data_IF_564223983554
#
_entry.id   IF_564223983554
#
_cell.length_a   1.000
_cell.length_b   1.000
_cell.length_c   1.000
_cell.angle_alpha   90.00
_cell.angle_beta   90.00
_cell.angle_gamma   90.00
#
_symmetry.space_group_name_H-M   'P 1'
#
loop_
_entity.id
_entity.type
_entity.pdbx_description
1 polymer ?
#
# COMPACT_ATOMS: atom_id res chain seq x y z
N UNK A 1 19.57 -11.34 33.80
CA UNK A 1 18.00 -10.45 34.65
C UNK A 1 16.76 -10.44 34.11
N UNK A 2 15.52 -10.84 34.64
CA UNK A 2 14.06 -11.01 33.66
C UNK A 2 13.85 -9.49 35.06
N UNK A 3 13.32 -8.48 34.17
CA UNK A 3 12.70 -7.52 35.17
C UNK A 3 11.53 -7.93 35.38
N UNK A 4 11.07 -8.31 36.18
CA UNK A 4 9.72 -8.54 36.93
C UNK A 4 9.08 -7.36 37.33
N UNK A 5 7.97 -6.31 36.45
CA UNK A 5 6.95 -5.72 36.29
C UNK A 5 6.07 -5.85 37.47
N UNK A 6 6.02 -5.19 38.56
CA UNK A 6 4.94 -5.58 39.23
C UNK A 6 4.34 -4.43 39.01
N UNK A 7 2.76 -4.99 38.61
CA UNK A 7 1.31 -4.09 37.87
C UNK A 7 0.59 -4.22 39.05
N UNK A 8 0.64 -3.96 40.29
CA UNK A 8 -0.09 -4.18 41.66
C UNK A 8 0.70 -2.89 42.45
N UNK A 9 1.81 -2.18 41.93
CA UNK A 9 2.48 -1.58 42.82
C UNK A 9 3.22 -0.59 42.04
N UNK A 10 3.02 0.42 41.17
CA UNK A 10 3.22 0.83 39.86
C UNK A 10 4.38 2.23 40.77
N UNK A 11 5.31 2.34 40.29
CA UNK A 11 6.24 3.67 40.46
C UNK A 11 5.31 4.50 40.34
N UNK A 12 5.72 5.78 41.77
CA UNK A 12 4.77 7.01 42.06
C UNK A 12 5.24 7.93 40.26
N UNK A 13 4.39 8.65 39.68
CA UNK A 13 4.49 9.52 38.49
C UNK A 13 4.46 8.63 37.37
N UNK A 14 4.10 7.22 37.33
CA UNK A 14 3.76 6.64 36.14
C UNK A 14 2.15 6.55 35.82
N UNK A 15 1.55 6.64 34.56
CA UNK A 15 0.49 6.79 34.13
C UNK A 15 0.70 5.16 33.12
N UNK A 16 -0.32 4.13 33.68
CA UNK A 16 0.01 2.47 32.62
C UNK A 16 -1.20 2.76 32.17
N UNK A 17 -1.22 2.13 30.89
CA UNK A 17 -2.70 1.92 30.57
C UNK A 17 -2.39 0.73 29.91
N UNK A 18 -3.46 -0.15 30.84
CA UNK A 18 -3.30 -1.81 30.31
C UNK A 18 -5.04 -2.10 29.45
N UNK A 19 -4.49 -2.28 28.44
CA UNK A 19 -5.56 -2.82 27.30
C UNK A 19 -5.60 -4.36 27.15
N UNK A 20 -6.57 -5.11 27.41
CA UNK A 20 -6.72 -6.55 27.38
C UNK A 20 -7.32 -6.63 25.86
N UNK A 21 -6.41 -7.16 24.90
CA UNK A 21 -7.47 -7.06 23.90
C UNK A 21 -6.96 -8.74 23.70
N UNK A 22 -8.36 -9.10 22.97
CA UNK A 22 -8.75 -10.34 22.61
C UNK A 22 -7.50 -11.17 21.31
N UNK A 23 -7.13 -12.27 22.14
CA UNK A 23 -5.50 -13.12 21.10
C UNK A 23 -6.39 -13.35 19.46
N UNK A 24 -5.60 -12.39 18.92
CA UNK A 24 -6.34 -12.38 17.31
C UNK A 24 -6.35 -14.11 16.94
N UNK A 25 -7.29 -14.74 16.67
CA UNK A 25 -7.50 -16.33 16.24
C UNK A 25 -6.56 -16.16 14.80
N UNK A 26 -5.68 -17.29 14.88
CA UNK A 26 -5.38 -17.25 13.34
C UNK A 26 -5.91 -17.24 11.94
N UNK A 27 -7.39 -17.84 12.73
CA UNK A 27 -8.23 -17.80 11.18
C UNK A 27 -8.63 -15.49 11.13
N UNK A 28 -8.72 -15.37 12.00
CA UNK A 28 -8.84 -13.81 11.74
C UNK A 28 -7.62 -12.62 10.82
N UNK A 29 -6.41 -13.34 11.55
CA UNK A 29 -5.40 -13.19 11.19
C UNK A 29 -4.95 -13.30 9.87
N UNK A 30 -5.84 -14.40 9.18
CA UNK A 30 -5.66 -15.23 7.90
C UNK A 30 -6.00 -14.61 6.98
N UNK A 31 -7.49 -14.09 7.81
CA UNK A 31 -8.57 -13.21 6.53
C UNK A 31 -7.95 -11.89 6.46
N UNK A 32 -7.21 -11.25 7.23
CA UNK A 32 -6.78 -9.73 7.61
C UNK A 32 -5.66 -9.67 5.86
N UNK A 33 -4.62 -10.90 6.07
CA UNK A 33 -3.77 -11.12 5.85
C UNK A 33 -4.21 -11.12 4.00
N UNK A 34 -5.12 -11.99 4.07
CA UNK A 34 -5.79 -12.13 2.25
C UNK A 34 -6.38 -11.06 1.75
N UNK A 35 -7.16 -10.10 2.60
CA UNK A 35 -7.53 -9.33 2.08
C UNK A 35 -6.87 -8.08 1.52
N UNK A 36 -5.72 -7.91 2.31
CA UNK A 36 -4.60 -7.23 2.14
C UNK A 36 -3.72 -7.55 0.66
N UNK A 37 -3.62 -9.31 0.45
CA UNK A 37 -2.80 -9.51 -0.43
C UNK A 37 -3.87 -9.14 -1.73
N UNK A 38 -4.99 -9.85 -1.37
CA UNK A 38 -6.21 -8.95 -2.75
C UNK A 38 -6.34 -7.56 -3.02
N UNK A 39 -6.31 -6.63 -2.22
CA UNK A 39 -5.66 -5.28 -2.31
C UNK A 39 -4.81 -4.75 -3.07
N UNK A 40 -3.67 -5.67 -2.68
CA UNK A 40 -2.23 -5.31 -3.15
C UNK A 40 -2.38 -5.52 -4.79
N UNK A 41 -2.96 -6.56 -4.84
CA UNK A 41 -2.90 -7.50 -6.16
C UNK A 41 -3.81 -6.96 -7.03
N UNK A 42 -5.21 -6.86 -6.62
CA UNK A 42 -5.66 -5.46 -7.37
C UNK A 42 -5.24 -4.53 -8.06
N UNK A 43 -4.50 -3.27 -6.96
CA UNK A 43 -3.88 -2.32 -7.37
C UNK A 43 -2.41 -2.63 -8.30
N UNK A 44 -2.15 -3.52 -8.47
CA UNK A 44 -1.43 -3.87 -9.55
C UNK A 44 -1.95 -4.30 -10.43
N UNK A 45 -2.62 -4.90 -11.14
CA UNK A 45 -3.62 -5.51 -11.73
C UNK A 45 -4.34 -4.47 -12.32
N UNK A 46 -4.81 -2.94 -11.45
CA UNK A 46 -5.71 -2.06 -12.45
C UNK A 46 -4.35 -0.69 -13.14
N UNK A 47 -3.30 -0.71 -12.06
CA UNK A 47 -1.88 0.00 -12.71
C UNK A 47 -1.39 -0.43 -13.95
N UNK A 48 -1.26 -2.09 -13.92
CA UNK A 48 -1.03 -2.95 -15.34
C UNK A 48 -2.12 -2.49 -16.55
N UNK A 49 -3.64 -2.71 -16.47
CA UNK A 49 -4.58 -2.52 -16.96
C UNK A 49 -4.33 -1.08 -17.92
N UNK A 50 -3.95 0.34 -16.94
CA UNK A 50 -3.68 1.30 -17.14
C UNK A 50 -2.92 2.06 -18.35
N UNK A 51 -1.50 1.55 -17.79
CA UNK A 51 -0.25 1.27 -18.27
C UNK A 51 -0.39 0.51 -19.84
N UNK A 52 -1.08 -0.54 -19.92
CA UNK A 52 -1.24 -1.27 -21.08
C UNK A 52 -2.11 -0.38 -21.80
N UNK A 53 -3.29 -0.15 -21.63
CA UNK A 53 -4.29 1.04 -22.52
C UNK A 53 -3.53 2.70 -22.59
N UNK A 54 -2.90 2.80 -22.05
CA UNK A 54 -1.68 3.87 -22.65
C UNK A 54 -0.93 3.64 -23.82
N UNK A 55 -0.41 2.41 -23.54
CA UNK A 55 0.38 1.96 -24.34
C UNK A 55 -0.33 1.89 -25.77
N UNK A 56 -1.37 0.60 -25.95
CA UNK A 56 -2.05 0.79 -26.81
C UNK A 56 -2.65 1.70 -27.75
N UNK A 57 -3.16 2.80 -26.81
CA UNK A 57 -3.28 4.64 -27.45
C UNK A 57 -2.10 5.02 -28.07
N UNK A 58 -0.77 4.68 -28.32
CA UNK A 58 0.07 5.02 -28.77
C UNK A 58 0.65 4.63 -29.80
N UNK A 59 0.50 3.60 -29.87
CA UNK A 59 0.83 2.59 -31.09
C UNK A 59 -0.14 2.49 -31.57
N UNK A 60 -1.85 2.82 -31.74
CA UNK A 60 -2.42 3.17 -32.34
C UNK A 60 -2.42 3.43 -33.44
N UNK A 61 -2.65 3.52 -34.86
CA UNK A 61 -2.30 4.78 -36.06
C UNK A 61 -3.28 5.40 -36.00
N UNK A 62 -3.71 6.80 -36.23
CA UNK A 62 -5.53 7.03 -36.10
C UNK A 62 -6.17 7.83 -34.93
N UNK A 63 -5.18 7.49 -33.86
CA UNK A 63 -5.65 8.70 -32.48
C UNK A 63 -5.69 9.44 -32.36
N UNK A 64 -6.57 10.35 -32.18
CA UNK A 64 -6.86 11.67 -31.94
C UNK A 64 -5.26 12.39 -31.49
N UNK A 65 -4.41 13.06 -31.70
CA UNK A 65 -4.02 13.91 -30.82
C UNK A 65 -4.20 13.82 -29.51
N UNK A 66 -4.57 14.55 -29.02
CA UNK A 66 -5.27 14.74 -27.07
C UNK A 66 -5.73 13.40 -27.07
N UNK A 67 -6.10 12.31 -27.51
CA UNK A 67 -5.79 10.95 -26.81
C UNK A 67 -3.95 10.44 -26.09
N UNK A 68 -3.80 10.68 -27.54
CA UNK A 68 -2.41 10.37 -27.16
C UNK A 68 -1.52 11.51 -26.36
N UNK A 69 -1.68 12.91 -26.30
CA UNK A 69 -1.05 13.24 -24.82
C UNK A 69 -1.32 13.39 -23.97
N UNK A 70 -2.80 12.91 -23.59
CA UNK A 70 -3.69 12.33 -22.40
C UNK A 70 -2.41 11.17 -21.51
N UNK A 71 -2.32 9.91 -23.11
CA UNK A 71 -1.54 8.80 -22.48
C UNK A 71 -0.31 8.73 -22.28
N UNK A 72 0.59 9.85 -22.71
CA UNK A 72 1.69 10.41 -22.69
C UNK A 72 2.66 10.89 -20.94
N UNK A 73 1.09 12.18 -20.59
CA UNK A 73 0.95 12.33 -19.37
C UNK A 73 0.76 11.54 -18.38
N UNK A 74 0.13 10.41 -18.50
CA UNK A 74 0.07 9.67 -17.33
C UNK A 74 1.02 8.72 -17.11
N UNK A 75 1.61 7.85 -18.68
CA UNK A 75 2.48 7.40 -18.36
C UNK A 75 4.17 8.08 -17.66
N UNK A 76 4.19 9.58 -18.00
CA UNK A 76 5.30 10.40 -17.42
C UNK A 76 5.32 10.52 -15.91
N UNK A 77 4.05 10.93 -15.59
CA UNK A 77 3.73 11.22 -14.11
C UNK A 77 3.68 9.71 -13.49
N UNK A 78 3.75 8.25 -14.42
CA UNK A 78 3.79 6.72 -13.25
C UNK A 78 5.44 6.75 -13.53
N UNK A 79 6.32 6.99 -14.45
CA UNK A 79 7.65 7.11 -14.32
C UNK A 79 8.09 8.04 -13.21
N UNK A 80 7.85 8.99 -13.28
CA UNK A 80 8.46 9.94 -12.31
C UNK A 80 8.17 9.72 -10.87
N UNK A 81 6.78 9.05 -10.18
CA UNK A 81 6.67 8.99 -9.16
C UNK A 81 6.97 7.55 -8.84
N UNK A 82 7.16 6.26 -9.66
CA UNK A 82 8.08 5.18 -9.80
C UNK A 82 9.35 5.91 -9.04
N UNK A 83 10.32 6.66 -10.18
CA UNK A 83 11.95 7.13 -9.79
C UNK A 83 11.63 8.10 -8.43
N UNK A 84 10.90 8.55 -7.94
CA UNK A 84 10.75 9.44 -6.64
C UNK A 84 10.35 8.38 -5.97
N UNK A 85 9.76 7.48 -5.95
CA UNK A 85 9.89 6.12 -4.63
C UNK A 85 11.01 5.97 -4.73
N UNK A 86 11.85 5.44 -5.56
CA UNK A 86 13.16 5.08 -5.29
C UNK A 86 14.20 5.38 -4.80
N UNK A 87 14.07 6.61 -5.27
CA UNK A 87 15.01 7.62 -4.40
C UNK A 87 14.85 7.82 -2.70
N UNK A 88 13.63 8.14 -2.35
CA UNK A 88 13.50 8.44 -1.51
C UNK A 88 12.92 7.48 -0.56
N UNK A 89 13.59 6.10 -0.39
CA UNK A 89 13.81 4.75 -0.08
C UNK A 89 15.53 4.58 0.49
#
# INVERSE_FOLDING_TARGET
MTNLIDLSNPAAGHNYKVSVQPDESRAERNIRLFKDVVLFLSAIAFIGFIAWFCIVTLITPGQPPESQRWAQSVLSAAAGGLTGYLIRR
#
